data_IF_569744713975
#
_entry.id   IF_569744713975
#
_cell.length_a   1.000
_cell.length_b   1.000
_cell.length_c   1.000
_cell.angle_alpha   90.00
_cell.angle_beta   90.00
_cell.angle_gamma   90.00
#
_symmetry.space_group_name_H-M   'P 1'
#
loop_
_entity.id
_entity.type
_entity.pdbx_description
1 polymer ?
#
# COMPACT_ATOMS: atom_id res chain seq x y z
N UNK A 1 -8.67 0.56 41.33
CA UNK A 1 -7.72 1.55 41.34
C UNK A 1 -6.66 0.81 42.05
N UNK A 2 -5.64 0.57 41.34
CA UNK A 2 -4.87 -0.70 41.76
C UNK A 2 -3.45 0.25 41.51
N UNK A 3 -2.01 0.33 42.47
CA UNK A 3 -1.42 0.81 42.37
C UNK A 3 -0.06 -0.26 41.91
N UNK A 4 0.90 0.48 41.83
CA UNK A 4 1.94 -0.23 40.98
C UNK A 4 2.79 -0.77 42.44
N UNK A 5 3.08 -2.40 41.96
CA UNK A 5 3.90 -2.68 43.47
C UNK A 5 5.36 -3.08 42.57
N UNK A 6 6.30 -3.20 42.94
CA UNK A 6 7.64 -2.67 42.80
C UNK A 6 8.03 -4.28 43.43
N UNK A 7 8.46 -5.11 42.73
CA UNK A 7 9.06 -6.22 43.14
C UNK A 7 10.17 -6.38 42.56
N UNK A 8 11.71 -6.03 43.02
CA UNK A 8 12.73 -7.41 43.13
C UNK A 8 13.43 -8.19 41.79
N UNK A 9 14.36 -8.12 41.36
CA UNK A 9 15.39 -9.26 40.37
C UNK A 9 15.52 -9.83 41.47
N UNK A 10 15.06 -11.36 41.05
CA UNK A 10 15.55 -12.31 41.17
C UNK A 10 16.27 -13.11 39.74
N UNK A 11 17.37 -12.99 39.57
CA UNK A 11 18.03 -13.75 38.31
C UNK A 11 17.27 -15.37 38.71
N UNK A 12 16.64 -15.96 37.76
CA UNK A 12 16.44 -17.18 36.90
C UNK A 12 17.16 -17.56 36.15
N UNK A 13 18.34 -18.30 36.43
CA UNK A 13 19.19 -19.24 35.48
C UNK A 13 18.81 -20.28 34.84
N UNK A 14 17.32 -19.82 34.16
CA UNK A 14 17.17 -20.63 32.95
C UNK A 14 18.32 -20.96 31.56
N UNK A 15 18.50 -22.30 31.53
CA UNK A 15 19.62 -22.54 30.65
C UNK A 15 19.27 -22.37 28.77
N UNK A 16 20.12 -21.49 29.06
CA UNK A 16 19.88 -21.04 27.29
C UNK A 16 19.75 -21.87 25.76
N UNK A 17 19.21 -22.53 25.63
CA UNK A 17 18.86 -23.55 24.55
C UNK A 17 18.09 -22.63 23.38
N UNK A 18 18.02 -21.45 23.55
CA UNK A 18 17.58 -20.65 22.29
C UNK A 18 18.03 -20.20 21.36
N UNK A 19 20.25 -19.90 21.73
CA UNK A 19 21.23 -19.28 21.24
C UNK A 19 21.83 -20.31 20.19
N UNK A 20 21.28 -21.22 19.15
CA UNK A 20 21.81 -21.91 18.48
C UNK A 20 21.19 -22.41 17.30
N UNK A 21 20.43 -21.57 16.75
CA UNK A 21 20.03 -21.73 15.37
C UNK A 21 21.00 -20.75 14.11
N UNK A 22 22.35 -21.83 14.55
CA UNK A 22 23.54 -21.18 13.28
C UNK A 22 22.79 -21.53 12.11
N UNK A 23 22.01 -20.95 11.45
CA UNK A 23 21.47 -21.37 9.96
C UNK A 23 22.56 -21.02 8.91
N UNK A 24 23.70 -22.25 9.05
CA UNK A 24 24.85 -22.34 8.13
C UNK A 24 24.61 -23.58 7.29
N UNK A 25 23.54 -24.24 7.10
CA UNK A 25 23.24 -25.27 5.75
C UNK A 25 22.04 -24.96 5.08
N UNK A 26 22.55 -24.77 3.96
CA UNK A 26 21.73 -24.14 2.30
C UNK A 26 20.40 -25.51 2.59
N UNK A 27 20.39 -26.36 3.09
CA UNK A 27 19.26 -27.14 3.60
C UNK A 27 18.02 -26.84 4.34
N UNK A 28 19.05 -26.18 5.38
CA UNK A 28 18.37 -25.31 6.62
C UNK A 28 17.68 -23.94 6.01
N UNK A 29 18.13 -23.35 4.99
CA UNK A 29 17.97 -22.04 4.39
C UNK A 29 16.40 -22.62 3.29
N UNK A 30 16.93 -23.71 2.94
CA UNK A 30 15.52 -24.28 2.12
C UNK A 30 14.35 -24.64 2.27
N UNK A 31 14.11 -25.44 4.28
CA UNK A 31 13.34 -25.46 5.35
C UNK A 31 12.70 -24.81 5.24
N UNK A 32 13.72 -23.60 5.55
CA UNK A 32 12.75 -22.54 6.16
C UNK A 32 11.84 -21.77 4.94
N UNK A 33 12.49 -21.17 3.80
CA UNK A 33 11.87 -21.06 2.79
C UNK A 33 10.33 -21.65 2.24
N UNK A 34 10.69 -23.04 2.33
CA UNK A 34 9.19 -23.49 2.05
C UNK A 34 8.54 -23.75 3.34
N UNK A 35 8.80 -24.09 4.78
CA UNK A 35 7.82 -23.31 6.07
C UNK A 35 6.84 -22.03 5.52
N UNK A 36 8.15 -20.88 4.97
CA UNK A 36 7.45 -19.40 4.81
C UNK A 36 6.78 -19.40 4.14
N UNK A 37 7.00 -20.28 2.87
CA UNK A 37 5.73 -19.97 1.65
C UNK A 37 4.54 -20.50 2.08
N UNK A 38 4.56 -22.18 2.80
CA UNK A 38 3.43 -22.78 3.07
C UNK A 38 2.59 -22.39 4.06
N UNK A 39 2.79 -21.69 5.00
CA UNK A 39 2.15 -20.92 6.25
C UNK A 39 1.08 -19.87 5.37
N UNK A 40 -0.17 -20.42 5.97
CA UNK A 40 -1.09 -18.99 5.28
C UNK A 40 -0.88 -17.94 5.84
N UNK A 41 -0.94 -16.57 5.35
CA UNK A 41 0.04 -15.45 5.72
C UNK A 41 -1.46 -13.93 5.12
N UNK A 42 -1.48 -12.98 6.59
CA UNK A 42 -2.33 -11.84 6.03
C UNK A 42 -1.16 -10.71 5.83
N UNK A 43 -1.49 -10.39 5.05
CA UNK A 43 -0.64 -8.71 4.45
C UNK A 43 -2.05 -7.68 4.78
N UNK A 44 -1.75 -7.05 5.47
CA UNK A 44 -2.66 -5.93 6.47
C UNK A 44 -2.21 -4.36 5.64
N UNK A 45 -0.66 -4.37 5.27
CA UNK A 45 -0.36 -2.95 5.08
C UNK A 45 0.30 -2.83 3.74
N UNK A 46 0.29 -2.82 2.46
CA UNK A 46 0.67 -2.86 1.43
C UNK A 46 -0.06 -1.83 0.49
N UNK A 47 0.99 -1.35 0.30
CA UNK A 47 0.87 0.07 -0.81
C UNK A 47 0.91 -0.61 -2.30
N UNK A 48 -0.36 -0.65 -2.97
CA UNK A 48 -0.06 -0.60 -4.41
C UNK A 48 0.96 -0.40 -5.41
N UNK A 49 1.44 1.26 -5.40
CA UNK A 49 2.55 1.21 -5.85
C UNK A 49 4.08 1.31 -5.54
N UNK A 50 3.85 0.55 -4.37
CA UNK A 50 5.45 -0.58 -3.69
C UNK A 50 5.18 -1.30 -3.94
N UNK A 51 3.81 -1.89 -4.41
CA UNK A 51 4.13 -3.41 -4.65
C UNK A 51 4.41 -4.03 -6.35
N UNK A 52 4.65 -2.81 -6.91
CA UNK A 52 4.44 -3.08 -8.41
C UNK A 52 6.32 -3.50 -8.81
N UNK A 53 6.14 -4.35 -9.25
CA UNK A 53 7.66 -5.27 -10.04
C UNK A 53 8.74 -4.19 -10.48
N UNK A 54 9.80 -4.38 -10.72
CA UNK A 54 10.60 -3.70 -11.01
C UNK A 54 10.68 -3.51 -12.93
N UNK A 55 10.76 -5.05 -13.23
CA UNK A 55 9.85 -5.42 -14.66
C UNK A 55 9.34 -4.79 -15.05
N UNK A 56 7.79 -4.40 -14.84
CA UNK A 56 6.61 -3.89 -14.94
C UNK A 56 6.79 -2.59 -14.66
N UNK A 57 7.67 -2.30 -13.57
CA UNK A 57 7.71 -0.78 -14.02
C UNK A 57 8.47 -0.09 -15.15
N UNK A 58 9.85 -1.10 -15.86
CA UNK A 58 10.95 -1.24 -16.61
C UNK A 58 9.73 -0.97 -18.48
N UNK A 59 8.90 -1.78 -18.69
CA UNK A 59 7.40 -1.94 -19.56
C UNK A 59 7.20 -0.76 -19.45
N UNK A 60 6.73 -0.53 -18.37
CA UNK A 60 5.81 0.85 -18.48
C UNK A 60 6.20 2.19 -19.12
N UNK A 61 8.30 2.54 -18.54
CA UNK A 61 8.82 3.47 -18.64
C UNK A 61 9.02 3.22 -20.70
N UNK A 62 9.56 1.95 -20.80
CA UNK A 62 9.61 2.12 -22.66
C UNK A 62 8.30 2.06 -23.43
N UNK A 63 7.49 1.88 -22.67
CA UNK A 63 5.92 1.64 -23.24
C UNK A 63 5.67 3.59 -23.64
N UNK A 64 6.05 4.66 -22.74
CA UNK A 64 6.34 6.02 -22.29
C UNK A 64 6.99 6.86 -23.62
N UNK A 65 8.40 5.96 -23.52
CA UNK A 65 9.55 6.69 -23.67
C UNK A 65 8.76 6.46 -25.15
N UNK A 66 8.42 5.53 -25.81
CA UNK A 66 7.83 5.24 -27.42
C UNK A 66 6.59 6.17 -28.05
N UNK A 67 5.83 6.43 -26.58
CA UNK A 67 4.46 7.42 -26.98
C UNK A 67 4.57 8.71 -27.13
N UNK A 68 5.88 9.42 -26.29
CA UNK A 68 5.84 10.70 -26.43
C UNK A 68 7.17 11.42 -26.59
N UNK A 69 8.01 10.94 -27.33
CA UNK A 69 9.79 10.83 -27.19
C UNK A 69 10.00 11.60 -25.83
N UNK A 70 11.13 11.71 -26.76
CA UNK A 70 12.57 11.87 -25.05
C UNK A 70 12.86 12.89 -24.38
N UNK A 71 11.59 13.92 -24.83
CA UNK A 71 11.60 15.05 -23.79
C UNK A 71 11.02 15.32 -22.75
N UNK A 72 10.15 14.53 -22.28
CA UNK A 72 9.59 14.95 -21.08
C UNK A 72 10.27 13.53 -19.82
N UNK A 73 10.80 12.82 -20.47
CA UNK A 73 11.39 11.81 -19.70
C UNK A 73 13.08 11.99 -19.92
N UNK A 74 13.53 12.81 -20.20
CA UNK A 74 15.18 12.85 -19.65
C UNK A 74 16.05 13.25 -18.45
N UNK A 75 15.13 14.16 -17.99
CA UNK A 75 15.17 14.86 -16.72
C UNK A 75 14.89 13.97 -15.35
N UNK A 76 13.48 13.68 -15.21
CA UNK A 76 12.89 13.04 -14.18
C UNK A 76 13.58 11.39 -14.16
N UNK A 77 14.00 11.07 -15.72
CA UNK A 77 13.92 9.64 -15.94
C UNK A 77 15.43 8.88 -16.31
N UNK A 78 16.52 9.64 -15.86
CA UNK A 78 17.84 9.42 -15.57
C UNK A 78 17.93 8.81 -14.36
N UNK A 79 17.24 9.59 -13.44
CA UNK A 79 16.67 8.93 -11.65
C UNK A 79 16.57 7.90 -11.55
N UNK A 80 15.87 7.08 -12.63
CA UNK A 80 15.46 5.32 -12.93
C UNK A 80 16.24 4.71 -12.45
N UNK A 81 17.67 5.23 -12.69
CA UNK A 81 18.94 4.27 -12.32
C UNK A 81 18.57 3.79 -10.69
N UNK A 82 18.14 4.53 -10.25
CA UNK A 82 17.70 4.26 -8.57
C UNK A 82 16.42 3.56 -8.81
N UNK A 83 15.88 2.93 -8.94
CA UNK A 83 14.58 1.88 -9.40
C UNK A 83 15.17 0.59 -8.89
N UNK A 84 16.58 0.49 -9.56
CA UNK A 84 17.13 -0.71 -9.58
C UNK A 84 17.61 -1.00 -7.38
N UNK A 85 16.90 -0.86 -7.02
CA UNK A 85 17.60 -0.62 -5.82
C UNK A 85 16.65 -0.09 -5.01
N UNK A 86 16.00 -0.89 -3.40
CA UNK A 86 15.03 -0.32 -2.15
C UNK A 86 15.31 1.32 -1.98
N UNK A 87 14.75 1.84 -1.71
CA UNK A 87 15.12 3.16 -1.15
C UNK A 87 15.80 2.99 0.70
N UNK A 88 16.35 3.54 0.83
CA UNK A 88 17.95 3.06 2.17
C UNK A 88 16.71 4.33 3.22
N UNK A 89 16.18 5.22 3.36
CA UNK A 89 15.21 5.90 3.92
C UNK A 89 13.75 6.35 3.33
N UNK A 90 13.25 7.04 4.38
CA UNK A 90 11.84 6.96 4.11
C UNK A 90 11.39 8.41 3.02
N UNK A 91 12.61 9.50 3.06
CA UNK A 91 12.97 10.57 2.25
C UNK A 91 12.93 10.12 0.74
N UNK A 92 13.78 9.07 0.66
CA UNK A 92 13.81 8.97 -0.74
C UNK A 92 13.05 8.10 -1.47
N UNK A 93 12.04 7.29 -0.55
CA UNK A 93 10.65 6.02 -1.01
C UNK A 93 9.57 7.62 -1.11
N UNK A 94 9.47 8.49 -0.72
CA UNK A 94 8.71 9.90 -1.13
C UNK A 94 8.86 10.50 -2.13
N UNK A 95 10.23 10.70 -2.83
CA UNK A 95 10.88 10.82 -3.44
C UNK A 95 10.18 9.97 -5.10
N UNK A 96 10.79 9.01 -4.58
CA UNK A 96 10.29 8.32 -5.46
C UNK A 96 9.07 7.48 -6.01
N UNK A 97 8.26 7.62 -5.12
CA UNK A 97 6.63 7.26 -5.04
C UNK A 97 5.78 8.35 -6.31
N UNK A 98 6.08 9.67 -6.37
CA UNK A 98 5.42 10.25 -7.56
C UNK A 98 5.90 10.04 -8.48
N UNK A 99 7.36 9.20 -8.85
CA UNK A 99 7.91 9.23 -9.89
C UNK A 99 6.95 7.67 -10.52
N UNK A 100 6.59 6.45 -9.60
CA UNK A 100 6.10 5.61 -9.81
C UNK A 100 4.48 5.68 -10.29
N UNK A 101 3.91 6.72 -9.46
CA UNK A 101 2.67 7.13 -9.21
C UNK A 101 2.18 8.13 -11.35
N UNK A 102 3.25 8.80 -11.88
CA UNK A 102 3.42 9.32 -13.04
C UNK A 102 3.79 8.49 -14.22
N UNK A 103 4.16 7.10 -13.66
CA UNK A 103 4.59 5.99 -14.62
C UNK A 103 3.15 4.89 -14.86
N UNK A 104 2.16 5.47 -13.84
CA UNK A 104 0.80 4.79 -13.93
C UNK A 104 -0.38 5.17 -13.69
N UNK A 105 -0.45 6.10 -14.74
CA UNK A 105 -0.98 7.34 -15.31
C UNK A 105 -2.80 6.47 -15.49
N UNK A 106 -2.16 5.84 -17.12
CA UNK A 106 -3.36 5.42 -17.37
C UNK A 106 -4.11 4.06 -17.05
N UNK A 107 -5.37 4.50 -17.38
CA UNK A 107 -6.37 3.26 -16.51
C UNK A 107 -5.69 1.80 -17.39
N UNK A 108 -5.28 2.07 -18.89
CA UNK A 108 -4.95 1.03 -19.74
C UNK A 108 -3.25 0.33 -18.78
N UNK A 109 -2.61 0.92 -18.34
CA UNK A 109 -1.66 0.68 -17.28
C UNK A 109 -1.98 0.21 -15.93
N UNK A 110 -2.92 0.62 -15.55
CA UNK A 110 -3.03 0.08 -14.09
C UNK A 110 -4.36 -1.42 -14.83
N UNK A 111 -4.63 -1.39 -15.94
CA UNK A 111 -5.08 -2.45 -16.49
C UNK A 111 -4.11 -3.54 -17.11
N UNK A 112 -3.37 -3.43 -17.71
CA UNK A 112 -2.21 -4.47 -18.04
C UNK A 112 -1.74 -4.78 -16.53
N UNK A 113 -1.86 -4.36 -15.75
CA UNK A 113 -2.12 -4.95 -14.31
C UNK A 113 -3.35 -5.19 -13.91
N UNK A 114 -4.45 -4.43 -14.35
CA UNK A 114 -6.00 -4.69 -13.58
C UNK A 114 -7.44 -4.91 -14.45
N UNK A 115 -7.62 -4.73 -15.88
CA UNK A 115 -8.19 -4.42 -16.81
C UNK A 115 -9.49 -3.16 -16.87
N UNK A 116 -10.18 -2.74 -17.74
CA UNK A 116 -10.20 -1.83 -17.93
C UNK A 116 -12.03 -1.67 -18.06
N UNK A 117 -12.51 -0.02 -18.10
CA UNK A 117 -13.81 0.59 -18.02
C UNK A 117 -13.48 1.68 -17.96
N UNK A 118 -14.69 2.62 -18.77
CA UNK A 118 -14.72 4.39 -19.53
C UNK A 118 -15.79 4.53 -18.19
N UNK A 119 -15.43 6.02 -17.80
CA UNK A 119 -16.06 7.41 -17.02
C UNK A 119 -15.27 7.67 -16.88
N UNK A 120 -16.06 9.27 -16.31
CA UNK A 120 -15.23 10.73 -16.54
C UNK A 120 -14.53 11.37 -15.48
N UNK A 121 -14.05 10.86 -14.22
CA UNK A 121 -13.13 11.49 -13.62
C UNK A 121 -12.12 10.42 -13.24
N UNK A 122 -10.25 10.86 -13.16
CA UNK A 122 -9.69 10.74 -12.99
C UNK A 122 -9.22 9.62 -11.66
N UNK A 123 -9.67 10.00 -10.71
CA UNK A 123 -9.48 9.47 -9.94
C UNK A 123 -9.89 8.02 -9.42
N UNK A 124 -11.62 8.33 -9.97
CA UNK A 124 -12.44 7.08 -9.89
C UNK A 124 -11.59 6.05 -11.05
N UNK A 125 -11.49 6.75 -12.04
CA UNK A 125 -11.12 5.47 -13.21
C UNK A 125 -9.96 4.53 -12.58
N UNK A 126 -9.01 5.35 -12.23
CA UNK A 126 -8.40 4.16 -11.54
C UNK A 126 -8.67 3.52 -10.31
N UNK A 127 -9.36 3.86 -9.10
CA UNK A 127 -9.66 3.62 -8.32
C UNK A 127 -11.23 2.40 -9.17
N UNK A 128 -11.61 2.35 -10.21
CA UNK A 128 -12.71 1.64 -10.54
C UNK A 128 -11.79 0.61 -11.52
N UNK A 129 -10.65 0.59 -11.93
CA UNK A 129 -9.70 -0.28 -12.96
C UNK A 129 -8.92 -1.15 -11.68
N UNK A 130 -8.81 -0.64 -10.79
CA UNK A 130 -8.19 -1.71 -9.12
C UNK A 130 -9.46 -2.38 -8.33
N UNK A 131 -10.20 -1.96 -8.55
CA UNK A 131 -11.08 -3.11 -8.46
C UNK A 131 -11.86 -3.96 -8.96
N UNK A 132 -11.91 -3.78 -10.21
CA UNK A 132 -12.15 -4.35 -11.45
C UNK A 132 -10.71 -5.76 -11.73
N UNK A 133 -9.66 -5.33 -11.16
CA UNK A 133 -8.66 -6.27 -11.03
C UNK A 133 -8.29 -6.72 -10.10
N UNK A 134 -8.93 -6.68 -9.05
CA UNK A 134 -9.45 -7.05 -7.56
C UNK A 134 -10.18 -8.15 -7.93
N UNK A 135 -11.43 -8.01 -8.75
CA UNK A 135 -12.48 -8.86 -9.13
C UNK A 135 -12.00 -9.96 -10.11
N UNK A 136 -11.18 -9.83 -11.26
CA UNK A 136 -10.37 -10.60 -11.86
C UNK A 136 -9.49 -11.86 -11.19
N UNK A 137 -8.68 -11.58 -10.27
CA UNK A 137 -7.78 -11.85 -9.52
C UNK A 137 -8.21 -12.99 -9.10
N UNK A 138 -9.18 -12.47 -8.41
CA UNK A 138 -10.21 -13.48 -7.48
C UNK A 138 -10.37 -15.09 -8.23
N UNK A 139 -10.61 -15.14 -9.67
CA UNK A 139 -10.90 -16.16 -10.88
C UNK A 139 -9.82 -16.93 -10.64
N UNK A 140 -8.74 -16.22 -11.04
CA UNK A 140 -7.48 -16.73 -10.99
C UNK A 140 -6.59 -17.59 -9.73
N UNK A 141 -7.15 -16.68 -8.26
CA UNK A 141 -6.51 -17.13 -7.11
C UNK A 141 -7.56 -17.21 -6.46
N UNK A 142 -8.98 -18.17 -6.23
CA UNK A 142 -9.66 -18.39 -5.23
C UNK A 142 -9.25 -17.96 -3.87
N UNK A 143 -8.62 -18.60 -3.09
CA UNK A 143 -7.84 -19.05 -1.93
C UNK A 143 -7.46 -17.77 -1.37
N UNK A 144 -6.98 -16.29 -2.39
CA UNK A 144 -6.62 -15.38 -1.79
C UNK A 144 -7.98 -14.20 -1.34
N UNK A 145 -7.99 -13.50 -0.57
CA UNK A 145 -9.05 -12.88 -0.05
C UNK A 145 -8.33 -11.42 -0.32
N UNK A 146 -8.38 -10.86 -0.80
CA UNK A 146 -8.38 -9.12 -1.07
C UNK A 146 -9.26 -8.18 -1.21
N UNK A 147 -8.67 -6.94 -0.33
CA UNK A 147 -9.75 -6.23 0.43
C UNK A 147 -8.61 -4.90 0.31
N UNK A 148 -9.25 -3.28 -0.07
CA UNK A 148 -8.62 -2.69 -0.17
C UNK A 148 -9.02 -1.28 0.55
N UNK A 149 -8.49 -0.20 0.84
CA UNK A 149 -8.49 0.85 1.56
C UNK A 149 -7.97 1.96 0.67
N UNK A 150 -9.05 3.22 0.42
CA UNK A 150 -8.61 4.71 -0.13
C UNK A 150 -7.35 5.24 0.80
N UNK A 151 -6.27 5.38 0.25
CA UNK A 151 -5.11 6.34 1.06
C UNK A 151 -5.45 7.75 0.88
N UNK A 152 -5.93 8.33 1.71
CA UNK A 152 -5.57 9.89 1.99
C UNK A 152 -4.10 10.18 2.39
N UNK A 153 -3.76 11.03 1.42
CA UNK A 153 -1.97 11.60 1.56
C UNK A 153 -1.92 13.03 2.31
N UNK A 154 -1.42 12.80 3.53
CA UNK A 154 -1.13 13.78 4.18
C UNK A 154 -1.02 15.47 4.03
N UNK A 155 0.01 15.62 2.59
CA UNK A 155 -0.07 16.32 1.53
C UNK A 155 -1.21 17.11 1.25
N UNK A 156 -2.69 16.56 0.91
CA UNK A 156 -3.30 16.57 0.43
C UNK A 156 -4.37 17.63 1.16
N UNK A 157 -5.30 18.26 0.32
CA UNK A 157 -6.08 19.25 1.36
C UNK A 157 -7.14 18.86 1.83
N UNK A 158 -8.13 19.58 2.54
CA UNK A 158 -8.99 18.84 3.12
C UNK A 158 -10.17 18.47 2.20
N UNK A 159 -10.58 18.99 1.15
CA UNK A 159 -11.49 19.05 0.13
C UNK A 159 -11.14 17.53 -1.00
N UNK A 160 -9.73 17.36 -1.18
CA UNK A 160 -8.93 16.26 -1.70
C UNK A 160 -9.60 14.99 -1.23
N UNK A 161 -9.26 15.17 -0.07
CA UNK A 161 -9.73 13.78 1.22
C UNK A 161 -10.86 13.99 1.02
N UNK A 162 -11.62 15.03 1.10
CA UNK A 162 -13.23 14.72 1.15
C UNK A 162 -13.87 13.98 -0.23
N UNK A 163 -12.84 14.20 -1.50
CA UNK A 163 -13.56 13.60 -2.81
C UNK A 163 -12.70 11.75 -2.54
N UNK A 164 -11.49 11.60 -1.81
CA UNK A 164 -11.07 10.00 -1.58
C UNK A 164 -12.34 9.15 -0.86
N UNK A 165 -13.10 10.38 0.68
CA UNK A 165 -14.21 9.93 1.27
C UNK A 165 -15.29 9.33 0.22
N UNK A 166 -15.77 10.12 -0.86
CA UNK A 166 -17.00 9.68 -1.05
C UNK A 166 -16.63 9.04 -2.44
N UNK A 167 -15.29 8.74 -2.86
CA UNK A 167 -15.38 7.33 -3.77
C UNK A 167 -15.26 6.20 -2.68
N UNK A 168 -14.21 5.84 -1.46
CA UNK A 168 -14.54 5.09 -0.40
C UNK A 168 -16.00 4.43 -0.24
N UNK A 169 -16.92 5.50 -0.01
CA UNK A 169 -18.39 5.32 0.76
C UNK A 169 -18.68 4.82 -0.57
N UNK A 170 -19.03 5.19 -2.04
CA UNK A 170 -19.50 5.12 -3.34
C UNK A 170 -19.14 3.56 -3.51
N UNK A 171 -17.90 2.84 -3.25
CA UNK A 171 -17.11 1.85 -4.02
C UNK A 171 -17.56 1.11 -2.70
N UNK A 172 -17.65 0.73 -1.29
CA UNK A 172 -17.73 0.33 -0.14
C UNK A 172 -19.17 0.19 0.43
N UNK A 173 -19.58 1.30 0.96
CA UNK A 173 -20.90 1.11 2.23
C UNK A 173 -21.81 1.31 0.82
N UNK A 174 -21.91 2.05 -0.02
CA UNK A 174 -22.99 2.32 -1.01
C UNK A 174 -23.10 1.35 -2.45
N UNK A 175 -22.14 0.45 -2.26
CA UNK A 175 -22.13 -0.32 -3.45
C UNK A 175 -22.75 -1.62 -3.39
N UNK A 176 -23.95 -1.67 -4.25
CA UNK A 176 -25.19 -2.74 -4.29
C UNK A 176 -24.40 -3.82 -5.24
N UNK A 177 -23.74 -3.49 -6.19
CA UNK A 177 -22.99 -4.53 -7.10
C UNK A 177 -22.65 -5.74 -6.57
N UNK A 178 -22.79 -7.48 -6.40
CA UNK A 178 -22.46 -8.12 -6.03
C UNK A 178 -21.47 -8.89 -6.07
N UNK A 179 -20.81 -8.24 -7.65
CA UNK A 179 -19.36 -8.55 -7.96
C UNK A 179 -18.16 -7.61 -7.56
N UNK A 180 -18.37 -6.54 -7.02
CA UNK A 180 -17.73 -5.75 -6.61
C UNK A 180 -17.63 -5.18 -5.06
N UNK A 181 -19.17 -5.10 -4.64
CA UNK A 181 -19.49 -5.37 -3.01
C UNK A 181 -18.12 -5.66 -2.40
N UNK A 182 -17.91 -5.21 -1.31
CA UNK A 182 -16.69 -5.37 0.28
C UNK A 182 -15.16 -5.80 -0.33
N UNK A 183 -15.06 -5.02 -1.91
CA UNK A 183 -13.72 -4.98 -2.26
C UNK A 183 -13.05 -3.70 -1.64
N UNK A 184 -13.96 -2.26 -1.63
CA UNK A 184 -13.57 -1.30 -0.20
C UNK A 184 -14.24 -1.59 1.06
N UNK A 185 -12.94 -1.40 2.09
CA UNK A 185 -13.54 -1.56 3.43
C UNK A 185 -13.45 -0.35 4.29
N UNK A 186 -13.11 0.76 3.59
CA UNK A 186 -12.22 2.00 4.09
C UNK A 186 -11.26 2.59 4.11
N UNK A 187 -10.41 2.87 4.73
CA UNK A 187 -9.32 4.25 4.45
C UNK A 187 -8.22 4.32 4.99
N UNK A 188 -7.25 4.55 4.67
CA UNK A 188 -6.20 4.79 5.48
C UNK A 188 -5.17 6.34 5.13
N UNK A 189 -4.74 6.54 6.53
CA UNK A 189 -4.31 8.10 6.25
C UNK A 189 -2.98 7.77 6.61
N UNK A 190 -2.17 8.58 5.19
CA UNK A 190 -0.68 8.03 5.43
C UNK A 190 0.57 9.14 4.44
N UNK A 191 1.36 8.93 3.77
CA UNK A 191 1.86 10.39 2.83
C UNK A 191 3.04 10.42 3.72
N UNK A 192 3.65 11.66 3.49
CA UNK A 192 4.61 11.83 4.72
C UNK A 192 4.63 12.66 5.71
N UNK A 193 5.03 11.56 6.41
CA UNK A 193 4.94 12.05 8.42
C UNK A 193 5.37 13.73 8.61
N UNK A 194 6.05 14.19 7.45
CA UNK A 194 6.27 16.42 7.96
C UNK A 194 4.92 16.45 7.60
N UNK A 195 3.70 16.25 7.24
CA UNK A 195 2.80 16.89 7.35
C UNK A 195 1.67 16.55 8.01
N UNK A 196 1.30 17.49 8.50
CA UNK A 196 -0.31 17.07 9.65
C UNK A 196 -1.31 16.59 8.90
N UNK A 197 -1.72 15.13 9.90
CA UNK A 197 -3.05 14.35 9.26
C UNK A 197 -3.88 15.04 9.99
N UNK A 198 -3.65 15.82 10.92
CA UNK A 198 -4.95 16.53 11.88
C UNK A 198 -6.21 17.56 11.11
N UNK A 199 -5.76 18.07 10.23
CA UNK A 199 -7.00 18.60 9.65
C UNK A 199 -8.12 17.78 9.06
N UNK A 200 -7.48 16.52 8.54
CA UNK A 200 -8.44 16.06 8.05
C UNK A 200 -9.55 14.82 9.46
N UNK A 201 -9.07 14.93 10.90
CA UNK A 201 -10.29 14.96 11.76
C UNK A 201 -11.57 15.11 11.63
N UNK A 202 -11.84 16.46 11.47
CA UNK A 202 -13.39 16.52 11.49
C UNK A 202 -14.36 16.08 10.38
N UNK A 203 -13.33 15.96 9.37
CA UNK A 203 -14.07 14.75 8.28
C UNK A 203 -13.89 13.10 8.34
N UNK A 204 -13.14 12.59 9.21
CA UNK A 204 -12.82 11.47 9.70
C UNK A 204 -13.99 11.28 10.51
N UNK A 205 -14.67 12.03 11.51
CA UNK A 205 -15.11 12.03 12.73
C UNK A 205 -16.79 11.64 12.12
N UNK A 206 -17.21 12.40 10.67
CA UNK A 206 -18.24 12.59 10.29
C UNK A 206 -18.97 11.25 9.79
N UNK A 207 -17.20 10.33 9.26
CA UNK A 207 -17.64 8.98 8.66
C UNK A 207 -16.89 7.79 9.30
N UNK A 208 -16.91 8.23 10.89
CA UNK A 208 -16.53 7.16 11.82
C UNK A 208 -17.30 5.98 11.71
N UNK A 209 -18.72 5.77 11.45
CA UNK A 209 -19.61 4.73 11.84
C UNK A 209 -19.78 4.23 9.93
N UNK A 210 -19.40 4.56 9.18
CA UNK A 210 -19.64 4.56 7.91
C UNK A 210 -18.88 3.51 7.05
N UNK A 211 -17.41 3.81 7.65
CA UNK A 211 -16.09 2.65 7.44
C UNK A 211 -16.03 1.70 8.21
N UNK A 212 -15.72 0.07 7.71
CA UNK A 212 -15.83 -0.94 8.92
C UNK A 212 -14.00 -1.12 9.31
N UNK A 213 -13.62 -0.23 8.68
CA UNK A 213 -12.11 0.24 8.48
C UNK A 213 -11.58 1.33 8.66
N UNK A 214 -10.70 2.48 9.53
CA UNK A 214 -10.27 3.74 9.22
C UNK A 214 -8.44 3.44 9.64
N UNK A 215 -7.54 3.23 9.30
CA UNK A 215 -6.19 2.78 9.35
C UNK A 215 -4.99 4.44 9.48
N UNK A 216 -4.39 4.45 10.59
CA UNK A 216 -3.61 5.50 10.72
C UNK A 216 -1.56 5.26 10.50
N UNK A 217 -1.19 5.61 9.74
CA UNK A 217 0.41 5.70 9.59
C UNK A 217 0.63 6.32 11.15
N UNK A 218 1.23 6.19 12.24
CA UNK A 218 1.52 7.00 13.22
C UNK A 218 3.50 6.68 13.10
N UNK A 219 3.47 7.37 14.23
CA UNK A 219 5.36 7.25 15.07
C UNK A 219 6.39 6.82 13.82
N UNK A 220 6.09 7.39 12.52
CA UNK A 220 7.10 6.79 11.43
C UNK A 220 8.53 7.24 11.29
N UNK A 221 8.56 8.78 12.04
CA UNK A 221 9.52 9.70 12.58
C UNK A 221 9.90 9.28 13.72
N UNK A 222 11.36 9.42 14.17
CA UNK A 222 11.96 9.53 15.35
C UNK A 222 12.12 11.32 15.64
N UNK A 223 11.03 11.49 16.87
CA UNK A 223 11.10 13.10 17.16
C UNK A 223 12.38 13.40 17.77
N UNK A 224 13.35 14.42 16.85
CA UNK A 224 14.23 14.69 17.73
C UNK A 224 13.77 15.68 18.55
#
# INVERSE_FOLDING_TARGET
MAQVMDHANQEISGTSTLDSWNIQTTNDMLLMQIFCRKMPKCEFHAHLSGCISLKMLHMLDLRRRNEYGTDIASDGLNKLSEYNRKPRNLEEAFKLFPLIQQLVVRPEDVTEIYTPTNDIHVEGRICKSVITGVVKSRQLFPNICVRLLLSIDRRQTVEEAEETLNLALRYGKYNDDKATSGVIIGIDISGDPKYDARKFLPLLRKVKNDFPVIAFHLAEVICA
#
